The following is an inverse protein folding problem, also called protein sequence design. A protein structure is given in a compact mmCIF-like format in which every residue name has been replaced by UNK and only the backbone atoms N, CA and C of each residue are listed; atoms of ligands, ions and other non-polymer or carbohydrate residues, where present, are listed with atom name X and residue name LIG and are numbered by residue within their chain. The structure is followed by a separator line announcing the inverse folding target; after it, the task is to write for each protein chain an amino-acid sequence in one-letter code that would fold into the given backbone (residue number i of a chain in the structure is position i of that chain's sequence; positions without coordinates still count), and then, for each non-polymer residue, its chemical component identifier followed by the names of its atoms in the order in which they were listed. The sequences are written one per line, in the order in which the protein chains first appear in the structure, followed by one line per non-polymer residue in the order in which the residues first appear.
data_IF_330678925299
#
_entry.id   IF_330678925299
#
_cell.length_a   1.000
_cell.length_b   1.000
_cell.length_c   1.000
_cell.angle_alpha   90.00
_cell.angle_beta   90.00
_cell.angle_gamma   90.00
#
_symmetry.space_group_name_H-M   'P 1'
#
loop_
_entity.id
_entity.type
_entity.pdbx_description
1 polymer ?
#
# COMPACT_ATOMS: atom_id res chain seq x y z
N UNK A 1 -11.35 13.18 4.17
CA UNK A 1 -10.82 14.49 3.96
C UNK A 1 -11.62 15.83 3.73
N UNK A 2 -12.65 15.89 2.61
CA UNK A 2 -13.49 16.97 1.77
C UNK A 2 -14.11 17.33 3.73
N UNK A 3 -15.16 16.48 3.82
CA UNK A 3 -16.16 16.85 4.86
C UNK A 3 -15.51 17.82 6.27
N UNK A 4 -14.36 17.16 6.69
CA UNK A 4 -12.99 18.07 7.46
C UNK A 4 -12.57 19.12 6.68
N UNK A 5 -12.10 19.00 5.73
CA UNK A 5 -11.84 20.44 4.88
C UNK A 5 -12.60 21.46 4.77
N UNK A 6 -14.06 21.01 4.87
CA UNK A 6 -15.39 21.71 4.69
C UNK A 6 -15.03 22.73 5.94
N UNK A 7 -15.61 21.98 7.06
CA UNK A 7 -15.98 21.77 8.45
C UNK A 7 -14.56 23.12 8.74
N UNK A 8 -13.73 23.02 8.56
CA UNK A 8 -12.30 23.52 9.48
C UNK A 8 -12.73 24.96 8.62
N UNK A 9 -12.37 24.86 6.98
CA UNK A 9 -12.32 26.12 6.05
C UNK A 9 -13.89 27.35 6.40
N UNK A 10 -15.24 26.28 6.45
CA UNK A 10 -16.40 27.43 6.33
C UNK A 10 -16.34 27.69 7.71
N UNK A 11 -16.28 26.64 8.90
CA UNK A 11 -16.20 27.42 10.11
C UNK A 11 -15.09 28.69 10.49
N UNK A 12 -14.22 28.46 9.46
CA UNK A 12 -13.25 29.68 9.71
C UNK A 12 -13.76 30.99 9.32
N UNK A 13 -13.85 30.83 7.94
CA UNK A 13 -14.54 32.21 7.08
C UNK A 13 -16.08 32.23 7.60
N UNK A 14 -16.76 31.72 8.40
CA UNK A 14 -17.71 32.20 8.56
C UNK A 14 -18.10 32.12 10.38
N UNK A 15 -16.68 32.29 11.14
CA UNK A 15 -16.87 32.18 12.69
C UNK A 15 -17.66 31.39 13.54
N UNK A 16 -18.00 30.42 12.04
CA UNK A 16 -19.16 29.02 13.20
C UNK A 16 -18.63 28.20 14.24
N UNK A 17 -18.55 28.27 15.63
CA UNK A 17 -17.85 27.65 16.77
C UNK A 17 -18.52 26.63 16.27
N UNK A 18 -19.64 25.79 16.16
CA UNK A 18 -20.25 24.61 16.18
C UNK A 18 -19.02 23.45 14.98
N UNK A 19 -19.07 24.15 13.59
CA UNK A 19 -18.08 23.88 12.69
C UNK A 19 -16.75 23.59 13.04
N UNK A 20 -16.08 24.36 13.73
CA UNK A 20 -14.73 24.97 14.36
C UNK A 20 -14.58 23.54 15.17
N UNK A 21 -15.60 23.39 16.26
CA UNK A 21 -15.13 22.13 17.16
C UNK A 21 -15.81 20.75 16.79
N UNK A 22 -16.27 20.87 16.01
CA UNK A 22 -16.43 19.66 14.70
C UNK A 22 -14.88 18.78 14.35
N UNK A 23 -14.72 20.36 13.41
CA UNK A 23 -13.49 20.05 12.99
C UNK A 23 -11.97 19.34 13.79
N UNK A 24 -11.85 20.31 15.25
CA UNK A 24 -11.14 19.92 16.20
C UNK A 24 -11.20 18.58 16.82
N UNK A 25 -12.44 18.42 17.24
CA UNK A 25 -12.82 16.71 17.93
C UNK A 25 -12.58 15.54 17.21
N UNK A 26 -12.85 15.79 15.73
CA UNK A 26 -12.33 14.82 14.63
C UNK A 26 -10.89 14.77 14.34
N UNK A 27 -10.14 15.91 14.43
CA UNK A 27 -8.76 15.97 14.16
C UNK A 27 -8.38 14.57 15.27
N UNK A 28 -8.22 15.50 16.60
CA UNK A 28 -8.20 14.94 17.81
C UNK A 28 -8.35 13.43 17.55
N UNK A 29 -9.56 12.77 17.34
CA UNK A 29 -9.99 11.69 16.79
C UNK A 29 -9.00 10.85 16.06
N UNK A 30 -8.86 11.26 14.74
CA UNK A 30 -7.82 10.77 13.98
C UNK A 30 -6.59 10.72 14.32
N UNK A 31 -5.66 11.84 15.20
CA UNK A 31 -4.61 11.73 16.01
C UNK A 31 -4.53 10.32 16.82
N UNK A 32 -5.52 10.61 17.85
CA UNK A 32 -5.41 9.01 18.68
C UNK A 32 -5.64 7.68 17.72
N UNK A 33 -6.29 7.91 16.52
CA UNK A 33 -6.36 6.79 15.69
C UNK A 33 -4.97 6.17 14.98
N UNK A 34 -4.60 7.58 14.92
CA UNK A 34 -2.49 7.34 13.79
C UNK A 34 -1.96 6.75 14.95
N UNK A 35 -1.84 7.04 16.11
CA UNK A 35 -1.10 6.90 17.23
C UNK A 35 -1.21 5.40 17.79
N UNK A 36 -2.32 5.06 17.41
CA UNK A 36 -2.71 3.59 18.09
C UNK A 36 -2.92 2.62 17.18
N UNK A 37 -2.67 3.28 15.52
CA UNK A 37 -2.41 1.99 14.81
C UNK A 37 -0.83 1.88 14.36
N UNK A 38 -0.02 3.36 14.59
CA UNK A 38 1.46 2.86 14.34
C UNK A 38 1.94 2.03 15.58
N UNK A 39 1.14 1.73 17.10
CA UNK A 39 1.91 1.31 17.81
C UNK A 39 1.31 -0.13 17.67
N UNK A 40 0.28 -0.41 17.03
CA UNK A 40 -0.30 -1.72 16.32
C UNK A 40 0.67 -2.08 15.37
N UNK A 41 0.92 -2.00 14.37
CA UNK A 41 1.71 -1.57 12.88
C UNK A 41 3.26 -2.55 13.51
N UNK A 42 3.31 -1.81 14.75
CA UNK A 42 4.94 -2.29 15.28
C UNK A 42 4.63 -3.38 16.24
N UNK A 43 3.81 -3.75 17.00
CA UNK A 43 3.64 -4.66 17.85
C UNK A 43 2.73 -5.90 17.30
N UNK A 44 2.38 -5.32 15.69
CA UNK A 44 1.74 -6.99 15.15
C UNK A 44 1.94 -7.08 13.85
N UNK A 45 3.70 -7.11 13.66
CA UNK A 45 4.53 -7.11 12.46
C UNK A 45 4.25 -8.03 11.93
N UNK A 46 4.37 -9.13 12.81
CA UNK A 46 4.42 -10.86 11.89
C UNK A 46 2.80 -10.93 11.81
N UNK A 47 2.01 -10.73 12.54
CA UNK A 47 0.48 -10.70 11.76
C UNK A 47 0.32 -10.01 10.30
N UNK A 48 1.05 -8.51 10.55
CA UNK A 48 0.50 -8.08 9.65
C UNK A 48 1.28 -8.64 8.07
N UNK A 49 2.43 -9.34 8.73
CA UNK A 49 3.31 -10.17 7.22
C UNK A 49 2.28 -11.32 6.84
N UNK A 50 2.02 -12.23 7.53
CA UNK A 50 1.01 -13.30 7.46
C UNK A 50 -0.29 -12.46 6.87
N UNK A 51 -0.65 -11.33 7.22
CA UNK A 51 -2.16 -11.07 6.24
C UNK A 51 -1.56 -10.53 4.97
N UNK A 52 -0.54 -9.52 4.75
CA UNK A 52 -0.34 -9.15 3.25
C UNK A 52 0.19 -10.71 2.29
N UNK A 53 0.78 -11.93 3.32
CA UNK A 53 1.08 -13.04 2.56
C UNK A 53 -0.27 -13.57 2.12
N UNK A 54 -1.66 -13.51 2.90
CA UNK A 54 -2.69 -14.29 2.37
C UNK A 54 -3.30 -13.63 1.53
N UNK A 55 -3.63 -12.20 1.92
CA UNK A 55 -3.76 -11.03 0.65
C UNK A 55 -3.24 -11.26 -1.00
N UNK A 56 -2.23 -11.20 -0.85
CA UNK A 56 -1.51 -11.38 -2.14
C UNK A 56 -1.96 -12.76 -3.21
N UNK A 57 -2.14 -14.16 -2.20
CA UNK A 57 -1.87 -15.35 -2.43
C UNK A 57 -3.73 -15.46 -2.95
N UNK A 58 -4.31 -14.74 -2.48
CA UNK A 58 -5.46 -14.79 -2.63
C UNK A 58 -5.92 -14.49 -3.90
N UNK A 59 -5.04 -12.93 -4.09
CA UNK A 59 -5.20 -12.31 -5.34
C UNK A 59 -4.53 -12.81 -6.62
N UNK A 60 -3.78 -13.80 -6.24
CA UNK A 60 -3.33 -14.80 -7.09
C UNK A 60 -3.87 -15.93 -7.37
N UNK A 61 -4.43 -16.17 -6.80
CA UNK A 61 -5.65 -17.66 -7.01
C UNK A 61 -6.83 -16.46 -8.05
N UNK A 62 -6.94 -15.38 -8.18
CA UNK A 62 -8.15 -15.30 -8.77
C UNK A 62 -8.02 -13.79 -10.15
N UNK A 63 -6.12 -13.77 -10.37
CA UNK A 63 -5.52 -13.08 -10.88
C UNK A 63 -6.25 -13.00 -12.19
N UNK A 64 -6.46 -14.17 -12.93
CA UNK A 64 -7.58 -14.24 -14.21
C UNK A 64 -9.09 -13.88 -14.41
N UNK A 65 -9.54 -13.83 -12.88
CA UNK A 65 -11.01 -13.86 -12.68
C UNK A 65 -11.57 -12.30 -12.55
N UNK A 66 -10.60 -11.29 -12.34
CA UNK A 66 -10.79 -9.92 -11.89
C UNK A 66 -9.80 -8.91 -12.89
N UNK A 67 -10.05 -8.30 -13.65
CA UNK A 67 -9.24 -7.44 -14.27
C UNK A 67 -8.67 -6.52 -13.22
N UNK A 68 -9.38 -5.81 -12.31
CA UNK A 68 -8.84 -4.42 -11.42
C UNK A 68 -7.56 -5.32 -10.47
N UNK A 69 -8.08 -6.81 -10.03
CA UNK A 69 -6.89 -7.29 -9.25
C UNK A 69 -5.80 -7.93 -10.08
N UNK A 70 -6.20 -8.31 -11.39
CA UNK A 70 -4.73 -8.23 -12.52
C UNK A 70 -4.14 -7.38 -12.39
N UNK A 71 -4.69 -5.79 -12.60
CA UNK A 71 -4.08 -4.66 -12.62
C UNK A 71 -3.16 -4.22 -11.32
N UNK A 72 -3.81 -4.70 -10.20
CA UNK A 72 -3.18 -3.95 -8.60
C UNK A 72 -1.95 -5.91 -8.73
N UNK A 73 -1.81 -6.55 -9.10
CA UNK A 73 -0.93 -7.56 -9.03
C UNK A 73 0.18 -6.93 -10.06
N UNK A 74 -0.21 -6.71 -10.97
CA UNK A 74 0.78 -6.72 -12.26
C UNK A 74 1.42 -5.10 -11.83
N UNK A 75 1.10 -4.20 -11.25
CA UNK A 75 1.62 -2.88 -10.44
C UNK A 75 2.78 -3.30 -9.36
N UNK A 76 1.72 -3.86 -8.76
CA UNK A 76 2.64 -4.31 -6.99
C UNK A 76 4.08 -4.63 -7.90
N UNK A 77 4.04 -6.00 -8.85
CA UNK A 77 5.54 -7.24 -9.45
C UNK A 77 6.12 -6.31 -9.81
N UNK A 78 6.08 -4.98 -10.97
CA UNK A 78 6.07 -4.40 -11.53
C UNK A 78 7.01 -3.00 -10.72
N UNK A 79 6.31 -2.63 -9.77
CA UNK A 79 6.98 -1.49 -9.03
C UNK A 79 8.17 -2.04 -7.82
N UNK A 80 7.81 -3.31 -7.33
CA UNK A 80 8.73 -3.48 -6.29
C UNK A 80 9.44 -4.17 -6.53
N UNK A 81 9.62 -4.69 -8.06
CA UNK A 81 10.63 -5.64 -8.93
C UNK A 81 10.42 -7.24 -7.96
N UNK A 82 9.53 -7.58 -8.16
CA UNK A 82 8.90 -9.01 -7.48
C UNK A 82 8.08 -10.01 -7.98
N UNK A 83 8.11 -10.78 -7.61
CA UNK A 83 7.32 -12.15 -8.45
C UNK A 83 6.85 -13.08 -7.48
N UNK A 84 4.69 -13.29 -7.33
CA UNK A 84 4.63 -14.01 -6.11
C UNK A 84 4.81 -12.96 -4.49
N UNK A 85 4.16 -13.71 -3.66
CA UNK A 85 3.94 -13.11 -2.60
C UNK A 85 4.97 -13.32 -1.68
N UNK A 86 5.86 -14.86 -1.48
CA UNK A 86 7.34 -15.04 -0.91
C UNK A 86 8.44 -14.86 -2.32
N UNK A 87 7.74 -16.00 -3.90
CA UNK A 87 8.77 -16.15 -4.42
C UNK A 87 7.88 -16.26 -6.07
N UNK A 88 8.12 -16.90 -6.76
CA UNK A 88 7.73 -17.20 -8.00
C UNK A 88 6.92 -18.45 -8.08
N UNK A 89 7.21 -19.28 -7.32
CA UNK A 89 6.44 -20.24 -6.96
C UNK A 89 5.21 -20.40 -6.48
N UNK A 90 4.45 -19.30 -5.65
CA UNK A 90 3.47 -18.64 -5.40
C UNK A 90 1.89 -18.79 -6.77
N UNK A 91 2.76 -18.95 -7.67
CA UNK A 91 1.37 -18.88 -9.00
C UNK A 91 1.70 -20.31 -9.41
N UNK A 92 1.74 -21.45 -7.98
CA UNK A 92 0.97 -22.85 -8.52
C UNK A 92 0.02 -22.71 -8.19
N UNK A 93 -0.54 -21.30 -7.04
CA UNK A 93 -1.91 -21.31 -6.23
C UNK A 93 -2.89 -20.71 -7.73
N UNK A 94 -2.25 -20.17 -8.68
CA UNK A 94 -3.49 -20.04 -9.54
C UNK A 94 -3.51 -21.31 -10.77
N UNK A 95 -4.83 -21.48 -11.03
CA UNK A 95 -5.48 -22.59 -12.17
C UNK A 95 -4.52 -22.77 -13.46
N UNK A 96 -4.10 -21.46 -13.71
CA UNK A 96 -3.47 -21.35 -15.44
C UNK A 96 -2.18 -21.25 -15.56
N UNK A 97 -1.33 -21.02 -14.34
CA UNK A 97 -0.07 -21.15 -14.09
C UNK A 97 0.62 -22.26 -13.23
N UNK A 98 -0.36 -23.05 -12.57
CA UNK A 98 -0.05 -24.32 -11.91
C UNK A 98 1.17 -25.05 -12.62
N UNK A 99 2.19 -25.59 -12.12
CA UNK A 99 3.10 -26.48 -12.73
C UNK A 99 2.52 -28.26 -13.11
N UNK A 100 1.35 -28.22 -12.79
CA UNK A 100 0.99 -29.74 -12.77
C UNK A 100 0.99 -30.60 -14.25
N UNK A 101 1.38 -31.30 -14.61
CA UNK A 101 1.64 -32.36 -15.96
C UNK A 101 0.01 -32.19 -16.66
N UNK A 102 -0.97 -32.39 -15.54
CA UNK A 102 -2.19 -32.38 -16.19
C UNK A 102 -3.22 -30.80 -16.47
N UNK A 103 -2.04 -29.91 -16.13
CA UNK A 103 -2.37 -28.50 -16.74
C UNK A 103 -2.58 -28.46 -18.11
N UNK A 104 -2.88 -27.70 -18.88
CA UNK A 104 -3.38 -27.90 -20.79
C UNK A 104 -3.22 -26.38 -20.77
N UNK A 105 -2.87 -25.23 -19.67
CA UNK A 105 -2.85 -23.84 -19.93
C UNK A 105 -1.11 -23.84 -20.82
N UNK A 106 -1.35 -23.03 -21.52
CA UNK A 106 -0.33 -22.17 -22.19
C UNK A 106 0.42 -21.83 -20.97
N UNK A 107 0.02 -21.13 -20.27
CA UNK A 107 0.93 -20.31 -19.26
C UNK A 107 1.06 -21.07 -17.54
N UNK A 108 1.17 -22.41 -18.51
CA UNK A 108 1.60 -23.43 -17.14
C UNK A 108 3.46 -23.60 -17.01
N UNK A 109 3.22 -23.25 -15.82
CA UNK A 109 4.87 -23.22 -15.15
C UNK A 109 5.68 -21.45 -15.51
N UNK A 110 4.64 -20.95 -15.60
CA UNK A 110 5.05 -19.08 -16.38
C UNK A 110 4.85 -18.73 -14.96
N UNK A 111 4.92 -17.31 -15.23
CA UNK A 111 4.60 -16.06 -14.38
C UNK A 111 3.77 -15.24 -15.48
N UNK A 112 3.00 -14.38 -14.45
CA UNK A 112 2.72 -12.85 -15.57
C UNK A 112 3.82 -12.22 -16.14
N UNK A 113 4.03 -11.45 -17.14
CA UNK A 113 4.69 -10.21 -17.76
C UNK A 113 5.31 -9.54 -16.50
N UNK A 114 4.61 -8.87 -15.65
CA UNK A 114 4.97 -8.26 -14.83
C UNK A 114 6.16 -8.48 -13.96
N UNK A 115 6.34 -9.86 -13.86
CA UNK A 115 7.65 -10.36 -13.35
C UNK A 115 8.52 -10.61 -14.31
N UNK A 116 8.23 -9.76 -15.33
CA UNK A 116 9.15 -9.81 -16.17
C UNK A 116 10.97 -9.08 -15.68
N UNK A 117 12.20 -9.12 -16.07
CA UNK A 117 13.25 -8.63 -16.07
C UNK A 117 13.16 -7.59 -17.38
N UNK A 118 13.32 -6.48 -16.35
CA UNK A 118 13.67 -5.13 -17.77
C UNK A 118 15.52 -5.33 -18.47
N UNK A 119 15.46 -6.11 -20.10
CA UNK A 119 17.05 -5.72 -20.36
C UNK A 119 17.51 -4.34 -20.09
N UNK A 120 18.77 -4.10 -19.91
CA UNK A 120 19.41 -2.49 -19.92
C UNK A 120 19.73 -2.16 -21.68
N UNK A 121 19.46 -3.24 -22.75
CA UNK A 121 19.67 -2.84 -23.87
C UNK A 121 18.21 -3.05 -24.84
N UNK A 122 17.26 -3.09 -24.33
CA UNK A 122 16.00 -2.77 -24.99
C UNK A 122 15.10 -2.21 -24.02
N UNK A 123 14.14 -0.89 -24.89
CA UNK A 123 13.61 -0.31 -24.34
C UNK A 123 11.97 -1.05 -24.13
N UNK A 124 11.69 -2.01 -24.44
CA UNK A 124 10.56 -3.17 -24.44
C UNK A 124 10.47 -3.81 -23.87
N UNK A 125 9.80 -4.16 -22.57
CA UNK A 125 9.58 -5.26 -22.39
C UNK A 125 9.34 -6.23 -22.86
N UNK A 126 10.03 -7.35 -22.80
CA UNK A 126 9.57 -8.87 -23.87
C UNK A 126 7.92 -9.60 -22.60
N UNK A 127 7.05 -8.97 -23.10
CA UNK A 127 6.03 -9.62 -22.78
C UNK A 127 5.33 -11.29 -22.43
N UNK A 128 6.54 -11.79 -23.71
CA UNK A 128 6.63 -13.24 -23.45
C UNK A 128 7.65 -14.24 -22.24
N UNK A 129 8.07 -13.03 -21.60
CA UNK A 129 9.35 -13.97 -20.59
C UNK A 129 8.69 -14.80 -19.52
N UNK A 130 8.00 -14.53 -19.52
CA UNK A 130 7.40 -15.31 -18.47
C UNK A 130 6.63 -16.30 -18.84
N UNK A 131 6.69 -17.00 -20.01
CA UNK A 131 6.57 -18.36 -20.51
C UNK A 131 7.28 -19.25 -20.01
N UNK A 132 7.22 -20.53 -19.55
CA UNK A 132 8.18 -21.72 -19.80
C UNK A 132 9.05 -21.06 -18.31
N UNK A 133 9.25 -19.86 -17.60
CA UNK A 133 10.15 -19.64 -16.89
C UNK A 133 10.57 -20.51 -15.66
N UNK A 134 9.43 -21.16 -14.89
CA UNK A 134 9.90 -21.56 -13.89
C UNK A 134 9.94 -23.14 -14.16
N UNK A 135 10.29 -23.98 -15.65
CA UNK A 135 10.72 -24.91 -15.90
C UNK A 135 12.30 -24.83 -16.22
N UNK A 136 12.87 -23.47 -16.27
CA UNK A 136 14.15 -23.12 -16.41
C UNK A 136 15.04 -23.22 -15.33
N UNK A 137 16.31 -23.46 -15.04
CA UNK A 137 17.25 -24.07 -13.78
C UNK A 137 17.04 -22.71 -13.16
N UNK A 138 17.36 -22.54 -12.29
CA UNK A 138 17.05 -21.10 -11.23
C UNK A 138 18.18 -20.26 -11.50
N UNK A 139 19.39 -20.42 -11.63
CA UNK A 139 20.24 -19.19 -12.31
C UNK A 139 19.52 -18.51 -13.66
N UNK A 140 19.18 -19.37 -14.38
CA UNK A 140 18.72 -18.58 -15.47
C UNK A 140 17.34 -18.07 -15.50
N UNK A 141 16.81 -18.43 -14.24
CA UNK A 141 15.75 -18.01 -13.58
C UNK A 141 15.53 -16.43 -13.31
N UNK A 142 16.76 -16.40 -12.50
CA UNK A 142 17.22 -15.02 -12.03
C UNK A 142 17.51 -14.05 -13.08
N UNK A 143 17.55 -14.23 -14.42
CA UNK A 143 17.74 -13.41 -15.69
C UNK A 143 16.87 -12.87 -16.30
N UNK A 144 15.61 -13.60 -16.01
CA UNK A 144 14.43 -13.53 -16.87
C UNK A 144 13.35 -12.61 -16.22
N UNK A 145 13.34 -13.25 -14.89
CA UNK A 145 12.09 -13.00 -13.95
C UNK A 145 12.94 -12.77 -12.89
N UNK A 146 11.89 -11.22 -12.19
CA UNK A 146 12.12 -11.44 -10.63
C UNK A 146 11.98 -12.72 -9.89
N UNK A 147 13.00 -13.08 -8.98
CA UNK A 147 12.51 -14.41 -8.40
C UNK A 147 12.38 -14.16 -6.75
N UNK A 148 12.36 -12.78 -6.20
CA UNK A 148 11.83 -12.49 -4.42
C UNK A 148 10.69 -12.30 -4.68
N UNK A 149 10.11 -12.79 -3.79
CA UNK A 149 8.85 -12.03 -3.59
C UNK A 149 8.64 -10.83 -2.98
N UNK A 150 6.90 -10.16 -3.31
CA UNK A 150 6.94 -9.27 -2.92
C UNK A 150 6.62 -8.54 -1.24
N UNK A 151 6.36 -9.91 -0.57
CA UNK A 151 5.72 -9.18 1.04
C UNK A 151 7.54 -9.11 1.20
N UNK A 152 8.34 -10.40 0.86
CA UNK A 152 10.05 -10.19 1.73
C UNK A 152 10.54 -8.45 0.77
N UNK A 153 10.13 -8.05 -0.10
CA UNK A 153 10.42 -6.92 -1.06
C UNK A 153 9.95 -5.67 -0.34
N UNK A 154 8.69 -5.46 -0.24
CA UNK A 154 8.11 -4.57 1.12
C UNK A 154 8.59 -4.68 2.07
N UNK A 155 8.81 -5.80 3.26
CA UNK A 155 9.75 -6.08 4.19
C UNK A 155 11.22 -5.23 4.44
N UNK A 156 11.39 -5.54 3.62
CA UNK A 156 13.26 -4.59 3.16
C UNK A 156 12.99 -3.04 2.61
N UNK A 157 12.25 -2.96 1.77
CA UNK A 157 12.14 -1.27 1.38
C UNK A 157 11.66 -0.53 3.06
N UNK A 158 10.59 -1.27 3.78
CA UNK A 158 10.21 -0.17 5.02
C UNK A 158 11.19 -0.58 5.98
N UNK A 159 12.56 -1.10 5.75
CA UNK A 159 13.09 -1.18 6.82
C UNK A 159 14.58 -0.07 6.81
N UNK A 160 14.96 0.01 5.24
CA UNK A 160 15.57 0.62 4.47
C UNK A 160 14.72 2.27 4.56
N UNK A 161 13.54 2.42 4.24
CA UNK A 161 13.38 3.79 4.50
C UNK A 161 12.10 4.05 5.88
N UNK A 162 12.85 3.50 6.98
CA UNK A 162 11.96 3.33 8.35
C UNK A 162 12.02 4.49 8.51
N UNK A 163 13.08 5.52 8.51
CA UNK A 163 13.52 7.34 8.91
C UNK A 163 12.87 7.98 7.99
N UNK A 164 11.98 7.66 7.19
CA UNK A 164 11.57 8.61 6.05
C UNK A 164 9.88 8.26 6.37
N UNK A 165 9.22 7.24 6.48
CA UNK A 165 8.35 6.96 7.39
C UNK A 165 8.10 7.43 8.34
N UNK A 166 8.97 7.73 9.17
CA UNK A 166 8.46 7.53 10.79
C UNK A 166 8.88 9.55 10.65
N UNK A 167 9.28 10.14 9.78
CA UNK A 167 9.43 11.36 9.64
C UNK A 167 8.45 11.78 9.19
N UNK A 168 7.39 10.90 7.90
CA UNK A 168 6.01 11.60 7.72
C UNK A 168 4.88 11.29 8.75
N UNK A 169 5.04 9.78 9.22
CA UNK A 169 4.30 10.47 10.87
C UNK A 169 4.50 11.33 11.63
N UNK A 170 5.23 11.75 12.04
CA UNK A 170 6.01 12.40 12.94
C UNK A 170 4.76 14.01 12.24
N UNK A 171 5.47 13.99 10.86
CA UNK A 171 4.73 15.95 10.10
C UNK A 171 3.37 15.50 10.66
N UNK A 172 2.59 14.55 10.08
CA UNK A 172 1.07 14.43 9.97
C UNK A 172 0.63 14.84 11.72
N UNK A 173 1.35 14.12 12.28
CA UNK A 173 0.89 14.08 14.10
C UNK A 173 0.98 15.75 14.18
N UNK A 174 2.52 16.09 14.02
CA UNK A 174 2.64 17.35 14.17
C UNK A 174 1.48 18.69 13.70
N UNK A 175 1.08 18.47 12.75
CA UNK A 175 0.27 19.27 11.38
C UNK A 175 -1.37 19.22 12.27
N UNK A 176 -1.58 17.71 12.51
CA UNK A 176 -2.96 17.64 13.02
C UNK A 176 -2.89 18.64 14.71
N UNK A 177 -1.86 18.42 15.66
CA UNK A 177 -2.06 19.34 16.68
C UNK A 177 -2.17 21.01 16.53
N UNK A 178 -1.47 21.15 15.12
CA UNK A 178 -0.77 22.71 14.72
C UNK A 178 -2.90 23.09 14.69
N UNK A 179 -3.14 21.88 13.79
CA UNK A 179 -4.49 22.51 13.14
C UNK A 179 -5.98 22.65 14.47
N UNK A 180 -5.80 21.65 15.28
CA UNK A 180 -6.58 21.90 17.03
C UNK A 180 -6.47 23.26 17.54
N UNK A 181 -4.92 23.27 17.49
CA UNK A 181 -4.62 24.66 18.95
C UNK A 181 -5.18 25.76 17.69
N UNK A 182 -5.21 25.77 16.18
CA UNK A 182 -5.54 27.07 15.93
C UNK A 182 -7.08 27.56 15.60
N UNK A 183 -7.87 25.98 15.78
CA UNK A 183 -9.29 25.74 15.67
C UNK A 183 -9.82 26.28 17.36
N UNK A 184 -9.58 26.01 18.09
CA UNK A 184 -9.74 26.03 19.18
C UNK A 184 -9.15 27.51 19.84
N UNK A 185 -8.10 28.13 19.49
CA UNK A 185 -8.01 29.43 19.52
C UNK A 185 -9.00 30.50 19.17
N UNK A 186 -9.03 30.22 17.72
CA UNK A 186 -10.40 30.99 16.32
C UNK A 186 -11.29 31.00 17.78
N UNK A 187 -11.99 29.29 18.09
CA UNK A 187 -13.12 29.64 18.59
C UNK A 187 -12.92 30.40 20.19
N UNK A 188 -11.70 29.98 20.78
CA UNK A 188 -11.67 31.06 21.98
C UNK A 188 -12.34 32.83 21.85
N UNK A 189 -11.22 33.23 20.90
CA UNK A 189 -11.36 34.41 20.55
C UNK A 189 -12.59 34.94 19.57
N UNK A 190 -13.75 34.22 19.12
CA UNK A 190 -14.99 34.34 18.92
C UNK A 190 -15.97 34.28 20.07
N UNK A 191 -16.04 33.32 20.84
CA UNK A 191 -16.20 33.18 22.17
C UNK A 191 -16.39 35.08 23.50
N UNK A 192 -15.06 35.11 23.28
CA UNK A 192 -14.64 36.54 23.89
C UNK A 192 -14.97 37.33 23.45
N UNK A 193 -15.55 37.45 21.92
CA UNK A 193 -15.82 38.76 21.27
C UNK A 193 -17.21 39.06 21.13
N UNK A 194 -17.92 37.80 21.61
CA UNK A 194 -19.52 37.48 21.88
C UNK A 194 -19.53 38.13 23.10
N UNK A 195 -19.08 37.57 23.93
CA UNK A 195 -19.32 38.32 25.47
C UNK A 195 -19.10 39.56 25.72
N UNK A 196 -17.99 40.14 25.06
CA UNK A 196 -17.90 41.49 25.18
C UNK A 196 -19.07 42.42 24.57
N UNK A 197 -19.94 41.86 23.95
CA UNK A 197 -21.48 42.98 23.27
C UNK A 197 -22.69 42.44 24.18
#
# INVERSE_FOLDING_TARGET
MFILGFAGCIGALRENTFLLKFFSVFLGIIFFLELTAGVLAFVFKDWIKDQLYFFINNNIRAYRDDIDLQNLIDFTQEYWQCCGAFGADDWNLNIYFNCTDSNASRERCGVPFSCCTKDPAEDVINTQCGYDARQKPEVDQQIVIYTKGCVPQFEKWLQDNLTIVAGIFIGIALLQIFGICLAQNLVSDIEAVRASW
#
